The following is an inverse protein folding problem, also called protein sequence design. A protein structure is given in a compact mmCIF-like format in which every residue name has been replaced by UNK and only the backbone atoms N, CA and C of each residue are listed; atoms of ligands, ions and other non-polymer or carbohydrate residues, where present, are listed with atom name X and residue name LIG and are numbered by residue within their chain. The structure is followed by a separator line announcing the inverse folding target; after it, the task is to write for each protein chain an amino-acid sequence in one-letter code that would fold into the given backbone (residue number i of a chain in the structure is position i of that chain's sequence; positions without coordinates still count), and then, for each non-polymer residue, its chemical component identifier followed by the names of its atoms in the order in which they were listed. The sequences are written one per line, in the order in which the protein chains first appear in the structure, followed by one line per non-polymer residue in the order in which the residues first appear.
data_IF_796540789679
#
_entry.id   IF_796540789679
#
_cell.length_a   1.000
_cell.length_b   1.000
_cell.length_c   1.000
_cell.angle_alpha   90.00
_cell.angle_beta   90.00
_cell.angle_gamma   90.00
#
_symmetry.space_group_name_H-M   'P 1'
#
loop_
_entity.id
_entity.type
_entity.pdbx_description
1 polymer ?
#
# COMPACT_ATOMS: atom_id res chain seq x y z
N UNK A 1 3.63 -12.63 6.82
CA UNK A 1 3.90 -12.60 5.47
C UNK A 1 4.32 -10.48 5.53
N UNK A 2 4.72 -9.80 4.98
CA UNK A 2 5.37 -8.66 5.08
C UNK A 2 3.89 -8.28 5.29
N UNK A 3 3.65 -6.88 5.45
CA UNK A 3 2.45 -6.27 5.34
C UNK A 3 1.95 -5.26 4.44
N UNK A 4 2.97 -4.70 3.73
CA UNK A 4 3.01 -4.41 2.47
C UNK A 4 2.58 -5.15 1.32
N UNK A 5 2.94 -6.67 1.28
CA UNK A 5 2.56 -7.70 0.18
C UNK A 5 1.22 -7.72 0.63
N UNK A 6 0.24 -7.72 1.15
CA UNK A 6 -1.34 -7.88 1.67
C UNK A 6 -1.47 -6.23 1.16
N UNK A 7 -1.28 -5.44 1.20
CA UNK A 7 -1.69 -4.36 0.83
C UNK A 7 -1.61 -4.07 -0.97
N UNK A 8 -0.51 -4.87 -1.17
CA UNK A 8 -0.22 -4.72 -3.04
C UNK A 8 -1.11 -5.86 -3.42
N UNK A 9 -1.67 -7.13 -2.91
CA UNK A 9 -2.48 -8.03 -2.93
C UNK A 9 -3.60 -7.68 -3.32
N UNK A 10 -4.09 -6.40 -2.03
CA UNK A 10 -5.60 -6.08 -2.02
C UNK A 10 -5.79 -4.50 -3.01
N UNK A 11 -4.62 -4.07 -3.41
CA UNK A 11 -5.15 -3.23 -4.38
C UNK A 11 -4.90 -3.66 -6.21
N UNK A 12 -4.51 -5.28 -6.15
CA UNK A 12 -3.98 -5.66 -7.21
C UNK A 12 -4.85 -5.05 -8.95
N UNK A 13 -5.59 -5.18 -8.05
CA UNK A 13 -7.26 -4.78 -9.50
C UNK A 13 -6.87 -3.34 -9.84
N UNK A 14 -6.79 -2.20 -8.79
CA UNK A 14 -6.54 -1.10 -9.06
C UNK A 14 -5.28 -0.64 -9.64
N UNK A 15 -3.98 -1.25 -9.27
CA UNK A 15 -2.88 -1.38 -9.99
C UNK A 15 -2.52 -1.74 -11.73
N UNK A 16 -3.32 -3.14 -11.77
CA UNK A 16 -3.54 -3.89 -13.14
C UNK A 16 -4.39 -2.71 -13.96
N UNK A 17 -5.52 -2.01 -13.29
CA UNK A 17 -6.23 -1.12 -14.16
C UNK A 17 -5.48 -0.01 -14.51
N UNK A 18 -4.49 0.59 -13.45
CA UNK A 18 -3.72 1.63 -13.60
C UNK A 18 -2.54 1.75 -15.08
N UNK A 19 -2.08 0.56 -14.53
CA UNK A 19 -0.65 0.05 -15.59
C UNK A 19 -1.58 -0.39 -17.19
N UNK A 20 -3.00 -1.27 -17.25
CA UNK A 20 -3.67 -1.30 -18.28
C UNK A 20 -3.71 0.41 -19.00
N UNK A 21 -4.42 1.13 -18.46
CA UNK A 21 -4.60 2.50 -18.69
C UNK A 21 -3.30 3.39 -19.24
N UNK A 22 -2.40 3.59 -18.49
CA UNK A 22 -0.46 3.93 -18.74
C UNK A 22 -0.71 3.51 -20.17
N UNK A 23 -0.35 2.36 -20.61
CA UNK A 23 -0.24 1.62 -21.75
C UNK A 23 -1.12 1.86 -22.88
N UNK A 24 -2.57 2.66 -22.13
CA UNK A 24 -3.13 2.90 -23.68
C UNK A 24 -3.27 3.99 -24.21
N UNK A 25 -2.99 4.95 -23.27
CA UNK A 25 -2.34 6.10 -23.07
C UNK A 25 -0.83 7.18 -23.65
N UNK A 26 -0.25 5.40 -23.16
CA UNK A 26 1.37 5.58 -24.35
C UNK A 26 0.86 5.06 -25.61
N UNK A 27 -0.26 3.72 -25.97
CA UNK A 27 -0.02 3.33 -28.07
C UNK A 27 -0.75 4.79 -28.34
N UNK A 28 -1.84 5.45 -27.63
CA UNK A 28 -2.91 6.41 -28.17
C UNK A 28 -1.80 7.89 -28.60
N UNK A 29 -0.88 8.03 -27.47
CA UNK A 29 -0.07 8.98 -28.07
C UNK A 29 0.88 9.33 -29.23
N UNK A 30 0.93 7.62 -29.79
CA UNK A 30 1.94 7.55 -31.28
C UNK A 30 1.13 7.55 -32.19
N UNK A 31 -0.62 7.51 -31.97
CA UNK A 31 -1.70 8.00 -32.98
C UNK A 31 -2.16 9.48 -33.33
N UNK A 32 -2.02 10.03 -32.72
CA UNK A 32 -2.56 11.42 -32.59
C UNK A 32 -0.95 12.40 -33.18
N UNK A 33 -1.94 13.04 -34.25
CA UNK A 33 -0.47 13.94 -34.57
C UNK A 33 -0.86 14.94 -34.51
N UNK A 34 -2.00 15.25 -33.28
CA UNK A 34 -1.24 16.81 -32.54
C UNK A 34 -0.04 16.96 -31.49
N UNK A 35 0.56 17.68 -31.67
CA UNK A 35 2.21 17.81 -30.95
C UNK A 35 1.80 17.76 -29.36
N UNK A 36 1.44 18.68 -28.93
CA UNK A 36 0.61 18.98 -27.74
C UNK A 36 -0.03 17.82 -26.91
N UNK A 37 -1.18 17.54 -27.38
CA UNK A 37 -2.02 16.03 -27.39
C UNK A 37 -0.92 14.80 -27.01
N UNK A 38 0.23 14.96 -28.08
CA UNK A 38 0.85 13.25 -27.48
C UNK A 38 1.72 13.77 -26.77
N UNK A 39 2.33 14.66 -26.36
CA UNK A 39 3.45 14.83 -24.98
C UNK A 39 2.48 14.83 -23.93
N UNK A 40 1.10 15.37 -23.83
CA UNK A 40 -0.04 15.12 -22.60
C UNK A 40 -0.18 14.13 -22.53
N UNK A 41 -0.52 13.10 -23.49
CA UNK A 41 -0.31 11.52 -23.35
C UNK A 41 0.45 10.94 -22.73
N UNK A 42 1.59 11.23 -22.91
CA UNK A 42 2.79 10.63 -22.87
C UNK A 42 3.36 11.26 -20.94
N UNK A 43 2.94 12.35 -20.57
CA UNK A 43 3.41 12.59 -19.51
C UNK A 43 2.06 12.26 -18.59
N UNK A 44 0.67 12.23 -18.60
CA UNK A 44 -0.40 11.03 -18.34
C UNK A 44 0.30 9.93 -17.94
N UNK A 45 0.44 9.08 -19.21
CA UNK A 45 0.88 7.75 -18.82
C UNK A 45 2.05 7.28 -17.52
N UNK A 46 3.35 8.56 -17.84
CA UNK A 46 4.24 8.48 -17.21
C UNK A 46 4.14 8.43 -15.57
N UNK A 47 2.89 9.50 -15.27
CA UNK A 47 2.65 9.88 -13.78
C UNK A 47 1.68 8.95 -13.06
N UNK A 48 1.21 8.16 -14.18
CA UNK A 48 0.41 6.57 -13.61
C UNK A 48 1.41 5.71 -12.92
N UNK A 49 2.46 5.48 -13.87
CA UNK A 49 3.60 4.72 -13.69
C UNK A 49 4.15 4.87 -12.10
N UNK A 50 4.47 6.20 -12.00
CA UNK A 50 5.04 7.22 -11.13
C UNK A 50 4.39 6.97 -9.28
N UNK A 51 3.00 7.01 -9.64
CA UNK A 51 1.84 7.02 -8.72
C UNK A 51 2.17 6.05 -7.68
N UNK A 52 1.75 4.74 -9.12
CA UNK A 52 1.70 3.36 -8.53
C UNK A 52 3.46 2.85 -7.80
N UNK A 53 4.36 3.37 -8.20
CA UNK A 53 5.86 3.13 -7.35
C UNK A 53 5.72 4.13 -5.97
N UNK A 54 5.34 5.10 -6.03
CA UNK A 54 5.22 5.68 -4.82
C UNK A 54 4.08 5.59 -3.92
N UNK A 55 3.14 4.61 -4.13
CA UNK A 55 2.06 4.19 -3.45
C UNK A 55 2.84 2.70 -2.81
N UNK A 56 3.45 1.95 -3.42
CA UNK A 56 4.15 0.77 -3.19
C UNK A 56 5.02 1.09 -2.44
N UNK A 57 5.83 2.37 -2.80
CA UNK A 57 7.08 2.57 -1.72
C UNK A 57 6.47 3.07 -0.27
N UNK A 58 5.66 4.35 -0.35
CA UNK A 58 4.65 4.65 0.92
C UNK A 58 4.06 3.40 1.61
N UNK A 59 3.65 2.30 1.27
CA UNK A 59 3.10 0.99 1.92
C UNK A 59 4.52 0.16 2.49
N UNK A 60 5.73 0.18 2.18
CA UNK A 60 6.76 -0.19 2.14
C UNK A 60 7.56 0.78 3.58
N UNK A 61 7.58 2.03 3.40
CA UNK A 61 7.92 2.53 4.26
C UNK A 61 6.81 2.71 5.45
N UNK A 62 5.50 2.51 5.34
CA UNK A 62 4.56 2.73 6.34
C UNK A 62 4.48 1.31 7.26
N UNK A 63 4.54 0.32 6.24
CA UNK A 63 4.04 -0.78 7.12
C UNK A 63 5.23 -1.83 7.64
N UNK A 64 6.02 -1.42 6.65
CA UNK A 64 7.15 -2.71 7.12
C UNK A 64 8.29 -2.05 7.49
N UNK A 65 9.03 -1.20 7.43
CA UNK A 65 10.14 0.09 7.77
C UNK A 65 9.58 0.69 8.94
N UNK A 66 8.47 1.33 9.68
CA UNK A 66 8.02 2.24 10.04
C UNK A 66 8.10 1.20 11.57
N UNK A 67 7.86 1.34 12.56
CA UNK A 67 7.65 1.58 13.72
C UNK A 67 6.15 1.54 14.26
N UNK A 68 5.09 2.04 13.49
CA UNK A 68 3.90 2.35 13.75
C UNK A 68 2.97 0.75 14.31
N UNK A 69 3.39 -0.13 14.17
CA UNK A 69 2.65 -1.41 15.18
C UNK A 69 3.68 -1.82 16.22
N UNK A 70 4.38 -1.02 16.62
CA UNK A 70 5.38 -1.35 17.66
C UNK A 70 4.46 -1.01 19.14
N UNK A 71 4.14 -1.49 19.60
CA UNK A 71 3.19 -1.29 20.77
C UNK A 71 4.40 -0.33 21.87
N UNK A 72 5.11 0.58 21.63
CA UNK A 72 6.17 1.57 22.31
C UNK A 72 5.33 2.25 23.37
N UNK A 73 5.01 1.65 24.54
CA UNK A 73 3.63 2.59 25.85
C UNK A 73 2.51 1.81 26.18
N UNK A 74 1.99 0.50 25.86
CA UNK A 74 0.87 0.05 25.73
C UNK A 74 1.58 -0.36 27.46
N UNK A 75 2.60 -1.51 27.30
CA UNK A 75 2.89 -1.90 29.06
C UNK A 75 2.75 -0.38 29.84
N UNK A 76 3.14 0.58 29.52
CA UNK A 76 2.29 1.57 30.63
C UNK A 76 1.04 1.81 31.32
N UNK A 77 0.20 1.47 30.08
CA UNK A 77 -1.33 1.64 30.65
C UNK A 77 -1.79 0.51 30.84
N UNK A 78 -1.23 -0.54 30.47
CA UNK A 78 -1.93 -1.65 30.61
C UNK A 78 -0.86 -2.69 31.24
N UNK A 79 -1.34 -3.16 32.18
CA UNK A 79 -0.53 -4.53 32.90
C UNK A 79 -0.92 -5.83 32.90
N UNK A 80 -0.18 -6.27 31.64
CA UNK A 80 -0.52 -7.56 30.95
C UNK A 80 -0.56 -8.95 32.05
N UNK A 81 0.52 -8.29 33.02
CA UNK A 81 0.23 -9.76 34.11
C UNK A 81 -1.40 -10.68 34.52
N UNK A 82 -1.73 -8.58 34.86
CA UNK A 82 -3.57 -8.98 35.57
C UNK A 82 -4.57 -9.05 34.53
N UNK A 83 -4.30 -9.29 33.16
CA UNK A 83 -5.42 -9.51 31.98
C UNK A 83 -5.11 -11.00 31.97
N UNK A 84 -6.48 -11.96 32.39
CA UNK A 84 -6.39 -13.17 32.17
C UNK A 84 -6.87 -13.72 30.38
N UNK A 85 -7.49 -12.58 30.08
CA UNK A 85 -8.19 -12.90 28.85
C UNK A 85 -7.83 -11.50 27.82
N UNK A 86 -7.28 -11.24 26.88
CA UNK A 86 -6.67 -9.97 25.87
C UNK A 86 -7.26 -10.55 24.48
N UNK A 87 -8.26 -9.54 23.69
CA UNK A 87 -8.11 -9.83 22.79
C UNK A 87 -7.75 -8.62 22.15
N UNK A 88 -6.62 -8.94 21.05
CA UNK A 88 -6.50 -7.63 19.97
C UNK A 88 -7.20 -7.65 19.15
N UNK A 89 -8.54 -6.21 18.85
CA UNK A 89 -9.62 -6.27 17.49
C UNK A 89 -8.75 -5.65 16.80
N UNK A 90 -8.23 -6.61 15.52
CA UNK A 90 -7.49 -5.80 14.31
C UNK A 90 -8.08 -4.73 14.50
N UNK A 91 -7.53 -3.89 13.16
CA UNK A 91 -7.99 -2.64 12.58
C UNK A 91 -7.51 -2.95 11.16
N UNK A 92 -7.97 -3.70 10.01
CA UNK A 92 -7.84 -3.31 8.65
C UNK A 92 -6.42 -4.34 8.63
N UNK A 93 -5.42 -3.66 8.05
CA UNK A 93 -4.10 -4.99 7.76
C UNK A 93 -3.09 -5.39 8.84
N UNK A 94 -3.49 -5.38 10.19
CA UNK A 94 -2.89 -5.73 11.18
C UNK A 94 -2.72 -7.15 11.17
N UNK A 95 -1.09 -7.59 11.42
CA UNK A 95 -0.93 -8.97 11.37
C UNK A 95 -2.05 -9.27 12.68
N UNK A 96 -2.57 -10.60 12.05
CA UNK A 96 -2.82 -11.41 13.21
C UNK A 96 -2.10 -11.83 14.29
N UNK A 97 -3.23 -11.45 15.74
CA UNK A 97 -2.41 -11.51 17.39
C UNK A 97 -1.75 -12.84 17.12
N UNK A 98 -0.46 -12.99 18.11
CA UNK A 98 -0.47 -14.40 18.55
C UNK A 98 -1.25 -14.30 19.96
N UNK A 99 -2.28 -15.43 19.78
CA UNK A 99 -2.38 -16.09 20.97
C UNK A 99 -1.05 -15.54 22.05
N UNK A 100 -1.42 -14.63 23.19
CA UNK A 100 -1.10 -14.79 24.50
C UNK A 100 -0.86 -16.11 25.15
N UNK A 101 -0.56 -17.01 24.86
CA UNK A 101 -0.08 -18.11 24.97
C UNK A 101 1.17 -18.94 24.83
N UNK A 102 2.45 -19.13 25.52
CA UNK A 102 2.61 -18.77 26.90
C UNK A 102 4.00 -18.21 26.93
#
# INVERSE_FOLDING_TARGET
MKITKLVILFNYKKILLGLCIAVILLIASYQINSPVFNILLKIGSSLIILNIIASIIASYILYDKSDLYKLKNLDRIIDFERIDNAVLIHASFDPLSKKIEE
#
